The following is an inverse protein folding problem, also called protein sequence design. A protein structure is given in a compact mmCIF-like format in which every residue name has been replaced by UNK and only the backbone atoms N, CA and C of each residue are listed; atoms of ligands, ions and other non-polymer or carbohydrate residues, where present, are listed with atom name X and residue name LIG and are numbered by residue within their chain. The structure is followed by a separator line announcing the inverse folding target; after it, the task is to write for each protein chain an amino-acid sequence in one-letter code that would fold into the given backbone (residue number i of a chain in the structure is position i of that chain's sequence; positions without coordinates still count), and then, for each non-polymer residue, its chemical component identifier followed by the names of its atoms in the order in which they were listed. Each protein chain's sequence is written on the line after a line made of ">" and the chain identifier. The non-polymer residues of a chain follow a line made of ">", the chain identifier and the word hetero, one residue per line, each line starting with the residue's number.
data_IF_680553148689
#
_entry.id   IF_680553148689
#
_cell.length_a   1.000
_cell.length_b   1.000
_cell.length_c   1.000
_cell.angle_alpha   90.00
_cell.angle_beta   90.00
_cell.angle_gamma   90.00
#
_symmetry.space_group_name_H-M   'P 1'
#
loop_
_entity.id
_entity.type
_entity.pdbx_description
1 polymer ?
#
# COMPACT_ATOMS: atom_id res chain seq x y z
N UNK A 1 -23.14 24.32 14.81
CA UNK A 1 -22.89 25.87 14.58
C UNK A 1 -21.46 25.83 14.01
N UNK A 2 -21.42 26.32 12.68
CA UNK A 2 -20.10 27.11 12.19
C UNK A 2 -19.49 28.16 12.74
N UNK A 3 -18.04 28.05 13.13
CA UNK A 3 -17.96 29.99 13.03
C UNK A 3 -17.41 29.99 11.43
N UNK A 4 -17.39 31.84 11.68
CA UNK A 4 -17.58 31.94 10.25
C UNK A 4 -15.36 32.43 9.64
N UNK A 5 -14.15 32.24 11.29
CA UNK A 5 -13.26 32.15 11.27
C UNK A 5 -12.68 31.08 11.96
N UNK A 6 -11.55 30.48 11.92
CA UNK A 6 -10.91 29.76 12.65
C UNK A 6 -11.17 29.97 14.67
N UNK A 7 -10.63 31.34 14.27
CA UNK A 7 -10.75 31.46 16.04
C UNK A 7 -12.30 31.68 16.52
N UNK A 8 -13.22 31.83 15.49
CA UNK A 8 -14.60 31.74 15.79
C UNK A 8 -15.42 30.30 15.96
N UNK A 9 -14.80 29.35 15.23
CA UNK A 9 -14.57 28.02 15.20
C UNK A 9 -14.01 27.44 16.89
N UNK A 10 -12.61 27.67 17.20
CA UNK A 10 -12.63 27.15 18.60
C UNK A 10 -13.61 27.80 19.64
N UNK A 11 -13.75 28.87 19.65
CA UNK A 11 -14.91 29.58 20.64
C UNK A 11 -15.85 28.67 20.58
N UNK A 12 -16.69 28.80 19.73
CA UNK A 12 -18.14 27.68 19.95
C UNK A 12 -17.54 26.33 20.23
N UNK A 13 -15.65 25.39 20.42
CA UNK A 13 -15.62 24.33 20.68
C UNK A 13 -15.23 24.44 21.95
N UNK A 14 -14.64 25.71 22.88
CA UNK A 14 -14.48 26.01 23.83
C UNK A 14 -15.56 26.60 24.69
N UNK A 15 -16.69 26.69 24.25
CA UNK A 15 -18.17 26.98 24.50
C UNK A 15 -19.01 25.60 25.07
N UNK A 16 -18.85 24.81 24.07
CA UNK A 16 -19.50 23.24 24.26
C UNK A 16 -18.59 22.66 25.33
N UNK A 17 -17.14 22.36 25.11
CA UNK A 17 -16.57 21.49 25.80
C UNK A 17 -15.94 21.93 26.83
N UNK A 18 -15.67 22.99 27.22
CA UNK A 18 -14.46 23.71 28.21
C UNK A 18 -13.45 24.35 27.50
N UNK A 19 -13.28 25.80 28.54
CA UNK A 19 -11.78 26.10 27.94
C UNK A 19 -10.78 24.88 28.68
N UNK A 20 -9.96 24.74 27.63
CA UNK A 20 -8.44 23.90 28.25
C UNK A 20 -8.07 24.86 29.67
N UNK A 21 -7.27 23.25 30.63
CA UNK A 21 -6.42 24.21 31.91
C UNK A 21 -5.48 25.09 31.41
N UNK A 22 -4.80 25.67 32.97
CA UNK A 22 -3.37 26.89 32.26
C UNK A 22 -2.33 25.51 32.32
N UNK A 23 -2.29 24.58 32.89
CA UNK A 23 -1.36 22.97 33.14
C UNK A 23 -1.24 23.12 31.47
N UNK A 24 -2.30 22.58 30.53
CA UNK A 24 -2.70 22.29 29.29
C UNK A 24 -1.82 23.09 28.13
N UNK A 25 -2.12 24.61 28.62
CA UNK A 25 -1.01 25.67 27.93
C UNK A 25 -0.20 25.80 27.91
N UNK A 26 0.75 25.38 29.14
CA UNK A 26 2.18 25.46 29.48
C UNK A 26 2.68 24.12 29.26
N UNK A 27 1.80 23.22 29.06
CA UNK A 27 2.90 21.95 28.55
C UNK A 27 2.09 21.76 27.00
N UNK A 28 1.83 22.60 26.28
CA UNK A 28 1.27 22.17 25.14
C UNK A 28 2.43 23.10 24.31
N UNK A 29 3.38 22.62 23.33
CA UNK A 29 3.97 23.64 22.22
C UNK A 29 3.21 23.49 21.03
N UNK A 30 2.24 24.53 21.19
CA UNK A 30 1.19 24.61 20.23
C UNK A 30 1.35 25.92 19.84
N UNK A 31 1.96 25.95 18.05
CA UNK A 31 2.16 27.52 17.84
C UNK A 31 0.90 28.50 17.76
N UNK A 32 1.35 29.77 18.19
CA UNK A 32 0.27 30.74 18.28
C UNK A 32 -1.28 30.53 19.45
N UNK A 33 -0.43 29.64 20.14
CA UNK A 33 -1.00 29.18 21.83
C UNK A 33 -1.69 30.71 22.26
N UNK A 34 -0.91 31.76 22.63
CA UNK A 34 -0.85 32.96 23.15
C UNK A 34 -2.13 33.79 22.42
N UNK A 35 -2.52 33.86 20.54
CA UNK A 35 -3.37 34.33 20.05
C UNK A 35 -4.69 33.75 20.38
N UNK A 36 -4.79 32.65 20.85
CA UNK A 36 -6.04 31.30 21.05
C UNK A 36 -6.49 31.36 22.94
N UNK A 37 -5.55 31.87 23.52
CA UNK A 37 -5.49 32.40 24.71
C UNK A 37 -6.79 33.00 25.33
N UNK A 38 -7.69 32.49 25.22
CA UNK A 38 -9.10 33.32 25.63
C UNK A 38 -9.17 33.81 27.10
N UNK A 39 -9.61 35.16 27.10
CA UNK A 39 -9.74 35.89 28.61
C UNK A 39 -11.22 35.18 29.62
N UNK A 40 -11.95 34.80 28.70
CA UNK A 40 -13.35 34.20 29.22
C UNK A 40 -12.92 32.49 29.20
N UNK A 41 -12.80 32.11 30.75
CA UNK A 41 -12.83 30.28 30.61
C UNK A 41 -14.38 29.94 30.42
N UNK A 42 -14.63 28.95 29.86
CA UNK A 42 -15.82 28.64 29.74
C UNK A 42 -16.45 26.89 30.14
N UNK A 43 -17.09 27.00 31.24
CA UNK A 43 -17.55 25.82 31.82
C UNK A 43 -17.88 24.33 30.35
N UNK A 44 -17.56 23.27 30.58
CA UNK A 44 -17.96 22.18 29.64
C UNK A 44 -19.71 22.19 30.19
N UNK A 45 -20.33 21.97 28.68
CA UNK A 45 -21.95 22.06 28.77
C UNK A 45 -22.05 21.03 28.09
N UNK A 46 -21.46 19.86 27.79
CA UNK A 46 -21.72 18.64 26.93
C UNK A 46 -23.30 17.77 27.28
N UNK A 47 -22.54 17.61 28.74
CA UNK A 47 -24.12 16.87 29.48
C UNK A 47 -25.50 17.53 29.23
N UNK A 48 -25.59 19.09 29.52
CA UNK A 48 -26.01 20.24 29.58
C UNK A 48 -26.79 19.83 27.61
N UNK A 49 -25.94 19.86 26.72
CA UNK A 49 -26.69 20.06 24.89
C UNK A 49 -27.70 18.46 24.70
N UNK A 50 -26.54 17.17 25.50
CA UNK A 50 -27.25 16.20 25.48
C UNK A 50 -27.83 15.42 26.30
N UNK A 51 -28.06 16.13 27.05
CA UNK A 51 -29.86 15.90 28.06
C UNK A 51 -30.35 14.35 27.58
N UNK A 52 -30.77 15.21 26.35
CA UNK A 52 -32.19 13.77 25.55
C UNK A 52 -31.41 12.43 25.89
N UNK A 53 -30.14 12.06 25.73
CA UNK A 53 -29.53 10.80 25.00
C UNK A 53 -29.20 10.01 26.01
N UNK A 54 -28.73 8.76 25.66
CA UNK A 54 -29.13 7.66 26.69
C UNK A 54 -27.89 7.52 27.59
N UNK A 55 -28.15 7.34 28.35
CA UNK A 55 -27.06 7.66 29.77
C UNK A 55 -25.16 7.56 29.82
N UNK A 56 -25.55 6.21 28.42
CA UNK A 56 -23.92 5.75 27.82
C UNK A 56 -23.57 6.26 26.99
N UNK A 57 -24.34 7.17 26.58
CA UNK A 57 -23.40 7.55 25.24
C UNK A 57 -22.27 9.49 26.15
N UNK A 58 -23.15 9.74 26.95
CA UNK A 58 -22.49 10.94 28.01
C UNK A 58 -20.94 10.58 28.07
N UNK A 59 -20.57 9.84 28.27
CA UNK A 59 -19.34 9.62 28.87
C UNK A 59 -18.33 9.29 27.47
N UNK A 60 -19.04 8.51 26.53
CA UNK A 60 -18.67 8.80 25.31
C UNK A 60 -18.17 9.75 24.98
N UNK A 61 -19.13 10.62 24.58
CA UNK A 61 -18.78 11.75 23.88
C UNK A 61 -18.05 12.64 24.80
N UNK A 62 -18.54 12.88 26.25
CA UNK A 62 -17.07 13.54 27.04
C UNK A 62 -15.81 13.30 26.95
N UNK A 63 -15.58 11.84 26.20
CA UNK A 63 -13.82 11.74 26.08
C UNK A 63 -13.29 11.47 24.94
N UNK A 64 -14.69 11.70 23.57
CA UNK A 64 -14.44 11.55 22.12
C UNK A 64 -13.98 12.99 21.87
N UNK A 65 -14.65 14.17 22.67
CA UNK A 65 -14.64 15.50 22.52
C UNK A 65 -13.09 16.17 23.55
N UNK A 66 -12.75 15.19 24.09
CA UNK A 66 -11.82 16.00 25.06
C UNK A 66 -10.72 16.88 24.50
N UNK A 67 -10.66 18.61 24.91
CA UNK A 67 -9.78 19.01 24.41
C UNK A 67 -8.37 18.63 24.21
N UNK A 68 -7.72 18.17 26.00
CA UNK A 68 -6.77 17.34 25.79
C UNK A 68 -6.45 16.07 25.07
N UNK A 69 -5.61 15.85 24.01
CA UNK A 69 -5.45 14.84 22.86
C UNK A 69 -5.05 13.36 24.11
N UNK A 70 -4.50 13.93 25.42
CA UNK A 70 -3.95 12.33 26.49
C UNK A 70 -5.42 11.71 26.43
N UNK A 71 -6.15 12.90 27.09
CA UNK A 71 -7.27 12.53 27.76
C UNK A 71 -8.20 12.19 26.79
N UNK A 72 -7.99 12.19 25.43
CA UNK A 72 -9.11 11.81 24.59
C UNK A 72 -9.13 10.16 24.07
N UNK A 73 -9.73 9.88 24.37
CA UNK A 73 -9.86 8.17 24.06
C UNK A 73 -9.71 7.75 22.55
N UNK A 74 -8.82 6.39 22.72
CA UNK A 74 -8.66 6.02 21.46
C UNK A 74 -9.85 5.20 20.54
N UNK A 75 -10.07 4.98 19.47
CA UNK A 75 -10.75 4.21 18.99
C UNK A 75 -11.52 3.16 19.34
N UNK A 76 -10.42 2.29 19.76
CA UNK A 76 -10.54 0.88 20.00
C UNK A 76 -11.36 0.79 21.78
N UNK A 77 -10.73 1.60 22.14
CA UNK A 77 -11.18 2.04 23.73
C UNK A 77 -12.83 2.42 23.79
N UNK A 78 -13.10 3.78 22.61
CA UNK A 78 -14.06 3.63 22.71
C UNK A 78 -15.23 2.71 22.20
N UNK A 79 -14.89 1.82 21.75
CA UNK A 79 -15.86 0.47 21.10
C UNK A 79 -16.17 -0.37 22.16
N UNK A 80 -15.06 -0.15 23.40
CA UNK A 80 -15.51 -1.22 24.43
C UNK A 80 -16.52 -0.68 25.59
N UNK A 81 -16.86 0.88 25.14
CA UNK A 81 -17.93 1.38 25.88
C UNK A 81 -19.14 0.83 26.01
N UNK A 82 -20.02 1.45 26.94
CA UNK A 82 -20.94 0.40 27.62
C UNK A 82 -22.36 0.92 26.17
N UNK A 83 -22.18 2.19 25.95
CA UNK A 83 -23.20 2.37 24.63
C UNK A 83 -23.06 1.82 23.43
N UNK A 84 -21.75 1.17 23.16
CA UNK A 84 -22.15 0.02 21.78
C UNK A 84 -21.99 -1.41 22.28
N UNK A 85 -22.14 -2.31 23.95
CA UNK A 85 -22.69 -3.09 24.39
C UNK A 85 -24.25 -3.01 24.72
N UNK A 86 -25.00 -1.89 24.74
CA UNK A 86 -25.93 -1.93 25.42
C UNK A 86 -27.21 -1.69 24.07
N UNK A 87 -28.19 -2.44 24.85
CA UNK A 87 -29.86 -2.15 23.54
C UNK A 87 -29.99 -0.67 23.43
N UNK A 88 -30.34 -0.25 22.24
CA UNK A 88 -30.32 -1.03 20.67
C UNK A 88 -29.16 -1.19 20.41
N UNK A 89 -28.48 -2.53 20.25
CA UNK A 89 -27.48 -2.83 19.23
C UNK A 89 -27.53 -2.34 17.66
N UNK A 90 -26.50 -2.47 17.23
CA UNK A 90 -26.10 -1.76 15.67
C UNK A 90 -26.93 -2.65 14.91
N UNK A 91 -27.72 -2.00 14.33
CA UNK A 91 -28.73 -2.93 13.28
C UNK A 91 -28.54 -3.92 12.10
N UNK A 92 -28.53 -5.22 11.92
CA UNK A 92 -28.09 -5.94 11.06
C UNK A 92 -28.33 -5.39 9.77
N UNK A 93 -27.08 -5.73 8.99
CA UNK A 93 -27.01 -5.03 7.32
C UNK A 93 -28.12 -5.26 6.79
N UNK A 94 -29.36 -6.16 6.55
CA UNK A 94 -30.61 -6.65 6.03
C UNK A 94 -31.25 -5.96 6.63
N UNK A 95 -31.38 -5.47 7.99
CA UNK A 95 -32.23 -4.40 8.47
C UNK A 95 -32.33 -2.98 8.05
N UNK A 96 -31.19 -2.59 7.44
CA UNK A 96 -30.88 -0.96 7.20
C UNK A 96 -31.87 -0.90 5.78
N UNK A 97 -32.24 0.22 5.86
CA UNK A 97 -33.48 0.31 5.04
C UNK A 97 -32.78 0.53 3.36
N UNK A 98 -32.98 -0.65 2.34
CA UNK A 98 -32.26 -0.05 0.91
C UNK A 98 -33.20 0.95 0.55
N UNK A 99 -32.10 1.96 0.61
CA UNK A 99 -32.56 3.26 -0.47
C UNK A 99 -32.49 2.73 -1.74
N UNK A 100 -33.39 3.26 -2.57
CA UNK A 100 -33.06 3.36 -4.17
C UNK A 100 -31.76 4.35 -4.01
N UNK A 101 -30.98 4.53 -5.22
CA UNK A 101 -29.40 5.25 -5.61
C UNK A 101 -30.06 7.08 -5.18
N UNK A 102 -29.79 7.23 -4.04
CA UNK A 102 -30.20 8.33 -3.71
C UNK A 102 -29.11 9.61 -3.85
N UNK A 103 -29.01 10.15 -5.30
CA UNK A 103 -28.60 10.96 -5.71
C UNK A 103 -28.83 12.24 -5.23
N UNK A 104 -28.48 13.23 -5.06
CA UNK A 104 -28.50 14.48 -4.77
C UNK A 104 -29.13 15.23 -5.45
N UNK A 105 -29.20 15.02 -6.69
CA UNK A 105 -29.72 15.31 -8.03
C UNK A 105 -31.08 14.78 -8.29
N UNK A 106 -31.92 14.14 -7.58
CA UNK A 106 -33.24 13.44 -7.34
C UNK A 106 -33.99 13.58 -6.42
N UNK A 107 -33.53 14.75 -5.25
CA UNK A 107 -33.93 15.43 -4.29
C UNK A 107 -34.10 16.59 -4.56
N UNK A 108 -33.82 17.14 -5.50
CA UNK A 108 -33.91 18.82 -5.66
C UNK A 108 -35.74 19.46 -6.23
N UNK A 109 -36.22 18.22 -6.72
CA UNK A 109 -37.26 18.50 -7.45
C UNK A 109 -38.35 19.04 -6.26
N UNK A 110 -38.02 18.29 -5.16
CA UNK A 110 -39.46 18.41 -4.31
C UNK A 110 -39.69 19.08 -2.96
N UNK A 111 -38.15 20.00 -2.72
CA UNK A 111 -37.69 21.02 -1.71
C UNK A 111 -38.62 22.45 -2.12
N UNK A 112 -38.66 22.31 -3.57
CA UNK A 112 -39.18 23.70 -4.40
C UNK A 112 -40.61 23.62 -3.74
N UNK A 113 -41.25 22.86 -2.95
CA UNK A 113 -42.96 23.16 -2.15
C UNK A 113 -43.03 22.89 -0.97
N UNK A 114 -41.83 22.69 -0.01
CA UNK A 114 -42.10 22.73 1.50
C UNK A 114 -41.14 24.02 1.61
N UNK A 115 -41.76 25.29 1.75
CA UNK A 115 -41.27 26.54 2.63
C UNK A 115 -41.96 26.25 3.99
N UNK A 116 -41.38 25.63 5.18
CA UNK A 116 -41.38 25.73 6.24
C UNK A 116 -39.94 25.28 7.17
N UNK A 117 -39.22 26.26 7.65
CA UNK A 117 -38.79 26.33 9.32
C UNK A 117 -37.87 25.12 9.76
N UNK A 118 -36.77 25.04 9.51
CA UNK A 118 -35.40 24.51 10.13
C UNK A 118 -34.39 24.78 10.16
N UNK A 119 -33.89 25.10 11.27
CA UNK A 119 -32.55 25.59 11.88
C UNK A 119 -31.42 24.54 11.15
N UNK A 120 -30.57 24.50 9.80
CA UNK A 120 -30.23 23.27 9.33
C UNK A 120 -28.49 23.27 10.05
N UNK A 121 -27.80 22.31 11.16
CA UNK A 121 -26.71 22.01 11.34
C UNK A 121 -25.83 21.52 10.15
N UNK A 122 -24.80 21.89 10.36
CA UNK A 122 -23.61 21.15 9.15
C UNK A 122 -23.59 19.92 9.82
N UNK A 123 -23.53 18.93 8.71
CA UNK A 123 -23.81 17.77 8.96
C UNK A 123 -23.32 16.88 7.41
N UNK A 124 -22.50 17.51 6.47
CA UNK A 124 -21.54 16.96 5.73
C UNK A 124 -20.66 17.04 5.66
N UNK A 125 -19.71 15.84 5.26
CA UNK A 125 -18.36 15.58 4.62
C UNK A 125 -17.65 16.27 3.21
N UNK A 126 -19.11 16.76 2.94
CA UNK A 126 -19.08 17.06 1.37
C UNK A 126 -19.10 18.84 1.31
N UNK A 127 -18.90 19.24 2.70
CA UNK A 127 -18.68 20.61 2.90
C UNK A 127 -17.05 21.12 3.30
N UNK A 128 -16.30 20.32 2.94
CA UNK A 128 -14.68 20.37 3.26
C UNK A 128 -14.38 21.11 2.07
N UNK A 129 -13.60 22.42 2.72
CA UNK A 129 -13.08 23.18 1.47
C UNK A 129 -12.35 22.51 0.68
N UNK A 130 -12.21 23.17 -0.40
CA UNK A 130 -11.21 22.21 -1.89
C UNK A 130 -9.91 21.60 -1.39
N UNK A 131 -9.47 22.48 -0.63
CA UNK A 131 -7.98 22.68 -0.26
C UNK A 131 -7.64 21.39 0.66
N UNK A 132 -8.94 21.07 1.47
CA UNK A 132 -9.01 20.15 2.48
C UNK A 132 -9.18 18.91 1.89
N UNK A 133 -9.88 18.29 0.78
CA UNK A 133 -9.58 17.15 0.10
C UNK A 133 -8.52 17.04 -0.83
N UNK A 134 -7.48 18.18 -0.92
CA UNK A 134 -6.78 17.72 -1.89
C UNK A 134 -5.35 16.92 -0.39
N UNK A 135 -5.53 17.72 0.07
CA UNK A 135 -4.78 17.65 1.04
C UNK A 135 -4.24 15.90 1.83
N UNK A 136 -6.09 16.06 1.89
CA UNK A 136 -6.67 14.34 2.39
C UNK A 136 -6.10 13.16 1.09
N UNK A 137 -6.58 13.36 0.14
CA UNK A 137 -6.42 12.57 -1.11
C UNK A 137 -4.53 12.40 -1.19
N UNK A 138 -3.76 13.37 -1.09
CA UNK A 138 -2.79 13.41 -1.09
C UNK A 138 -1.51 12.33 0.05
N UNK A 139 -2.05 12.36 0.86
CA UNK A 139 -2.02 11.22 1.73
C UNK A 139 -2.71 9.69 1.91
N UNK A 140 -3.78 9.75 1.10
CA UNK A 140 -4.58 8.26 0.78
C UNK A 140 -3.56 7.90 0.09
N UNK A 141 -4.19 6.57 -0.09
CA UNK A 141 -3.47 5.26 -1.53
C UNK A 141 -4.09 5.98 -2.58
N UNK A 142 -3.42 5.61 -3.77
CA UNK A 142 -3.93 5.76 -4.91
C UNK A 142 -5.17 4.75 -5.23
N UNK A 143 -5.62 3.38 -4.86
CA UNK A 143 -6.75 2.84 -4.42
C UNK A 143 -7.42 3.28 -4.18
N UNK A 144 -7.62 3.99 -3.09
CA UNK A 144 -8.56 4.65 -1.85
C UNK A 144 -8.76 6.35 -2.73
N UNK A 145 -7.90 7.05 -3.25
CA UNK A 145 -8.21 8.54 -4.24
C UNK A 145 -9.31 7.43 -5.59
N UNK A 146 -8.68 6.93 -6.25
CA UNK A 146 -9.57 6.45 -7.30
C UNK A 146 -11.19 5.87 -6.75
N UNK A 147 -10.99 4.95 -5.36
CA UNK A 147 -12.51 5.07 -5.03
C UNK A 147 -13.22 6.11 -4.32
N UNK A 148 -12.60 6.83 -3.94
CA UNK A 148 -13.42 8.33 -3.31
C UNK A 148 -13.63 9.41 -4.87
N UNK A 149 -13.04 9.15 -5.89
CA UNK A 149 -13.55 9.76 -6.73
C UNK A 149 -14.67 10.10 -7.68
N UNK A 150 -15.38 8.76 -7.22
CA UNK A 150 -16.85 8.24 -7.50
C UNK A 150 -17.62 9.02 -6.83
N UNK A 151 -17.50 9.48 -5.47
CA UNK A 151 -18.47 9.49 -4.76
C UNK A 151 -19.40 11.37 -4.48
N UNK A 152 -18.21 12.75 -5.19
CA UNK A 152 -19.08 13.56 -5.33
C UNK A 152 -17.66 13.98 -6.59
N UNK A 153 -18.46 15.80 -7.30
CA UNK A 153 -17.51 16.14 -7.95
C UNK A 153 -16.55 17.20 -7.46
N UNK A 154 -16.86 17.55 -6.44
CA UNK A 154 -15.26 17.73 -5.95
C UNK A 154 -14.40 16.54 -5.31
N UNK A 155 -14.83 15.70 -4.86
CA UNK A 155 -13.63 14.39 -4.52
C UNK A 155 -13.03 13.85 -6.36
N UNK A 156 -13.98 13.90 -7.51
CA UNK A 156 -13.27 13.37 -8.56
C UNK A 156 -12.44 14.46 -9.14
N UNK A 157 -12.67 15.93 -8.68
CA UNK A 157 -11.60 17.06 -9.18
C UNK A 157 -10.62 17.25 -8.91
N UNK A 158 -10.50 16.85 -7.59
CA UNK A 158 -9.51 16.59 -6.51
C UNK A 158 -8.61 15.56 -6.60
N UNK A 159 -9.48 14.47 -7.16
CA UNK A 159 -8.61 12.40 -8.19
C UNK A 159 -8.02 12.70 -9.00
N UNK A 160 -8.38 13.84 -9.87
CA UNK A 160 -7.76 14.32 -10.83
C UNK A 160 -6.63 15.16 -10.81
N UNK A 161 -5.97 15.50 -10.25
CA UNK A 161 -5.24 16.47 -10.17
C UNK A 161 -3.98 16.03 -10.24
N UNK A 162 -3.11 17.11 -10.39
CA UNK A 162 -1.60 16.52 -10.85
C UNK A 162 -0.88 16.62 -9.39
N UNK A 163 -1.37 17.63 -8.41
CA UNK A 163 -0.68 18.06 -7.15
C UNK A 163 -1.29 16.57 -6.20
N UNK A 164 -1.89 16.11 -6.60
CA UNK A 164 -2.42 14.44 -5.62
C UNK A 164 -1.51 13.46 -6.02
N UNK A 165 -1.67 13.45 -7.17
CA UNK A 165 -0.78 12.05 -8.40
C UNK A 165 0.66 12.50 -8.02
N UNK A 166 1.27 13.50 -8.05
CA UNK A 166 2.40 13.76 -7.91
C UNK A 166 3.22 13.40 -6.71
N UNK A 167 2.84 13.32 -5.67
CA UNK A 167 2.43 12.83 -4.57
C UNK A 167 2.91 11.44 -4.66
N UNK A 168 2.15 10.42 -5.27
CA UNK A 168 2.39 8.95 -5.69
C UNK A 168 3.41 8.74 -6.10
N UNK A 169 3.60 9.53 -7.08
CA UNK A 169 4.96 8.81 -7.70
C UNK A 169 6.40 9.36 -6.74
N UNK A 170 7.25 7.86 -7.35
CA UNK A 170 8.60 8.07 -6.85
C UNK A 170 9.12 9.26 -6.97
N UNK A 171 9.96 10.02 -5.89
CA UNK A 171 10.21 11.12 -5.43
C UNK A 171 12.04 11.09 -6.98
N UNK A 172 12.70 10.21 -7.35
CA UNK A 172 13.20 9.86 -8.75
C UNK A 172 12.39 9.10 -9.78
N UNK A 173 11.09 9.69 -9.96
CA UNK A 173 10.39 9.38 -11.48
C UNK A 173 11.32 9.79 -12.33
N UNK A 174 11.95 10.76 -12.79
CA UNK A 174 12.57 11.50 -13.71
C UNK A 174 13.74 10.64 -13.70
N UNK A 175 14.44 10.51 -12.62
CA UNK A 175 15.71 9.11 -13.03
C UNK A 175 14.95 8.12 -13.87
N UNK A 176 14.15 7.43 -12.96
CA UNK A 176 13.39 6.03 -13.62
C UNK A 176 13.33 5.95 -15.10
N UNK A 177 12.48 7.36 -15.62
CA UNK A 177 12.12 7.71 -16.62
C UNK A 177 13.24 7.64 -17.58
N UNK A 178 14.47 8.50 -17.38
CA UNK A 178 15.71 8.07 -18.71
C UNK A 178 16.06 7.13 -18.58
N UNK A 179 16.29 6.22 -17.37
CA UNK A 179 16.75 5.18 -17.28
C UNK A 179 15.95 3.87 -18.79
N UNK A 180 14.60 4.11 -18.93
CA UNK A 180 13.70 3.90 -19.90
C UNK A 180 13.96 3.37 -21.14
N UNK A 181 13.69 2.55 -21.84
CA UNK A 181 14.53 2.12 -22.84
C UNK A 181 13.26 2.67 -23.91
N UNK A 182 12.44 3.12 -23.72
CA UNK A 182 11.97 4.11 -24.95
C UNK A 182 10.99 5.24 -23.99
N UNK A 183 10.61 6.40 -24.86
CA UNK A 183 10.21 7.36 -23.87
C UNK A 183 8.85 7.35 -23.55
N UNK A 184 8.43 8.10 -22.74
CA UNK A 184 6.89 7.66 -22.20
C UNK A 184 6.86 9.23 -22.29
N UNK A 185 5.80 9.07 -23.29
CA UNK A 185 4.87 10.27 -23.18
C UNK A 185 3.62 10.55 -22.34
N UNK A 186 3.13 11.33 -22.03
CA UNK A 186 1.95 11.51 -21.22
C UNK A 186 1.88 12.91 -20.53
N UNK A 187 0.43 13.08 -20.30
CA UNK A 187 -0.42 14.26 -20.46
C UNK A 187 -0.99 14.96 -19.37
N UNK A 188 -0.72 14.04 -17.80
CA UNK A 188 -0.64 14.29 -16.68
C UNK A 188 0.06 13.10 -15.52
N UNK A 189 0.30 13.70 -14.49
CA UNK A 189 0.73 12.99 -13.52
C UNK A 189 -0.40 11.81 -13.18
N UNK A 190 -1.36 11.34 -13.69
CA UNK A 190 -2.41 10.58 -13.47
C UNK A 190 -1.55 9.46 -14.41
N UNK A 191 -1.72 10.06 -15.33
CA UNK A 191 -1.32 9.29 -16.47
C UNK A 191 0.29 8.51 -16.19
N UNK A 192 0.59 9.33 -16.02
CA UNK A 192 2.30 8.74 -15.82
C UNK A 192 2.34 7.50 -14.72
N UNK A 193 1.73 8.01 -13.64
CA UNK A 193 1.58 6.90 -12.38
C UNK A 193 1.16 5.55 -13.09
N UNK A 194 -0.05 5.25 -13.54
CA UNK A 194 -0.85 4.19 -14.13
C UNK A 194 0.52 3.66 -15.73
N UNK A 195 1.06 4.37 -16.57
CA UNK A 195 2.07 3.75 -16.95
C UNK A 195 3.44 3.78 -16.67
N UNK A 196 3.09 3.68 -15.48
CA UNK A 196 5.09 3.15 -14.32
C UNK A 196 4.32 2.52 -14.19
N UNK A 197 2.77 2.31 -13.07
CA UNK A 197 2.42 0.48 -13.23
C UNK A 197 2.02 -0.67 -14.18
N UNK A 198 2.35 -0.23 -15.42
CA UNK A 198 2.81 -1.08 -16.34
C UNK A 198 3.95 -1.33 -16.11
N UNK A 199 4.66 -2.76 -16.63
CA UNK A 199 6.03 -2.27 -16.91
C UNK A 199 6.78 -2.17 -17.88
N UNK A 200 7.83 -1.60 -17.24
CA UNK A 200 8.61 -0.70 -18.20
C UNK A 200 10.00 -0.98 -18.47
N UNK A 201 10.51 -1.57 -19.64
CA UNK A 201 11.85 -1.77 -18.76
C UNK A 201 13.05 -0.83 -19.56
N UNK A 202 13.85 -1.41 -18.19
CA UNK A 202 14.99 0.15 -18.11
C UNK A 202 16.57 -0.74 -18.04
N UNK A 203 17.74 0.16 -17.75
CA UNK A 203 18.90 0.13 -18.44
C UNK A 203 19.25 -1.00 -19.54
N UNK A 204 18.53 -0.73 -20.61
CA UNK A 204 19.27 -1.70 -22.14
C UNK A 204 18.20 -3.01 -21.55
N UNK A 205 17.07 -3.34 -20.82
CA UNK A 205 16.00 -4.33 -20.79
C UNK A 205 16.31 -5.18 -20.08
N UNK A 206 17.86 -4.87 -19.01
CA UNK A 206 18.27 -5.95 -18.39
C UNK A 206 17.71 -6.29 -17.13
N UNK A 207 16.82 -4.84 -16.72
CA UNK A 207 15.55 -4.53 -15.82
C UNK A 207 14.28 -4.07 -16.22
N UNK A 208 13.62 -4.59 -15.63
CA UNK A 208 11.91 -4.07 -15.68
C UNK A 208 11.27 -3.10 -14.42
N UNK A 209 10.90 -2.26 -14.62
CA UNK A 209 9.94 -1.21 -13.46
C UNK A 209 9.02 -1.08 -13.28
N UNK A 210 8.28 -1.06 -12.27
CA UNK A 210 6.99 -0.63 -12.62
C UNK A 210 6.23 -0.59 -10.69
N UNK A 211 5.22 0.39 -10.61
CA UNK A 211 4.71 0.42 -9.29
C UNK A 211 3.52 -0.69 -9.34
N UNK A 212 4.00 -0.97 -7.69
CA UNK A 212 2.73 -1.35 -7.15
C UNK A 212 0.96 -0.64 -6.95
N UNK A 213 0.39 -0.87 -7.81
CA UNK A 213 -0.90 -0.53 -9.00
C UNK A 213 -1.78 0.09 -7.45
N UNK A 214 -1.68 -0.81 -6.10
CA UNK A 214 -2.48 -0.17 -4.79
C UNK A 214 -1.67 0.79 -4.18
N UNK A 215 -0.64 0.67 -3.81
CA UNK A 215 0.22 1.28 -2.99
C UNK A 215 1.49 2.67 -3.63
N UNK A 216 1.62 2.26 -4.76
CA UNK A 216 2.80 3.08 -6.14
C UNK A 216 3.87 3.17 -5.29
N UNK A 217 4.07 1.78 -4.46
CA UNK A 217 5.17 1.32 -3.90
C UNK A 217 6.45 0.77 -5.31
N UNK A 218 7.94 1.04 -5.32
CA UNK A 218 8.65 0.56 -6.70
C UNK A 218 8.65 -0.88 -6.65
N UNK A 219 8.25 -1.79 -7.75
CA UNK A 219 8.64 -3.13 -7.98
C UNK A 219 9.73 -3.48 -9.20
N UNK A 220 10.76 -3.96 -9.25
CA UNK A 220 11.46 -4.72 -9.78
C UNK A 220 11.68 -6.04 -10.28
N UNK A 221 11.88 -5.84 -11.61
CA UNK A 221 12.33 -7.20 -12.12
C UNK A 221 13.55 -7.70 -13.28
N UNK A 222 14.57 -8.35 -12.08
CA UNK A 222 16.19 -8.37 -12.42
C UNK A 222 16.13 -9.62 -14.11
N UNK A 223 16.26 -9.27 -15.14
CA UNK A 223 15.69 -9.98 -16.28
C UNK A 223 17.29 -10.88 -16.24
N UNK A 224 17.10 -12.10 -16.50
CA UNK A 224 18.20 -13.46 -16.75
C UNK A 224 19.79 -12.46 -17.29
N UNK A 225 19.62 -11.49 -18.13
CA UNK A 225 21.05 -10.76 -17.97
C UNK A 225 22.04 -10.32 -16.89
N UNK A 226 21.46 -9.57 -16.10
CA UNK A 226 21.37 -8.93 -14.98
C UNK A 226 21.96 -9.68 -13.98
N UNK A 227 21.32 -11.02 -13.85
CA UNK A 227 21.57 -12.30 -12.99
C UNK A 227 23.17 -12.75 -12.78
N UNK A 228 24.02 -13.03 -11.92
CA UNK A 228 24.76 -14.38 -11.28
C UNK A 228 24.25 -15.20 -11.47
N UNK A 229 24.77 -15.93 -12.69
CA UNK A 229 23.73 -17.15 -12.60
C UNK A 229 25.01 -18.13 -13.73
N UNK A 230 25.38 -19.50 -12.50
CA UNK A 230 26.91 -20.18 -12.84
C UNK A 230 26.47 -20.76 -14.05
N UNK A 231 27.89 -20.65 -15.15
CA UNK A 231 27.58 -21.33 -16.20
C UNK A 231 26.98 -20.39 -17.14
N UNK A 232 26.38 -19.47 -17.38
CA UNK A 232 25.95 -18.85 -18.13
C UNK A 232 26.42 -18.34 -19.66
N UNK A 233 27.16 -18.35 -19.51
CA UNK A 233 28.53 -17.85 -20.42
C UNK A 233 28.67 -19.16 -21.67
N UNK A 234 28.37 -20.77 -21.02
CA UNK A 234 28.89 -21.73 -21.80
C UNK A 234 27.53 -22.01 -22.62
N UNK A 235 27.45 -21.80 -23.68
CA UNK A 235 26.03 -22.14 -24.56
C UNK A 235 25.97 -23.68 -24.48
N UNK A 236 26.71 -24.39 -23.78
CA UNK A 236 26.22 -26.41 -23.52
C UNK A 236 25.07 -26.12 -22.77
N UNK A 237 25.35 -25.14 -21.93
CA UNK A 237 24.52 -25.29 -20.41
C UNK A 237 23.27 -24.45 -20.51
N UNK A 238 23.04 -23.04 -21.45
CA UNK A 238 22.26 -22.60 -21.22
C UNK A 238 21.63 -21.66 -22.72
N UNK A 239 20.83 -21.59 -22.93
CA UNK A 239 20.53 -20.93 -24.30
C UNK A 239 19.16 -19.84 -23.92
N UNK A 240 19.96 -18.25 -24.67
CA UNK A 240 19.32 -17.25 -24.65
C UNK A 240 17.83 -17.38 -25.61
N UNK A 241 16.74 -16.97 -24.75
CA UNK A 241 14.94 -16.71 -25.85
C UNK A 241 14.74 -15.32 -25.20
N UNK A 242 14.29 -14.95 -26.04
CA UNK A 242 13.07 -13.57 -26.17
C UNK A 242 11.69 -14.04 -25.04
N UNK A 243 11.38 -13.10 -24.53
CA UNK A 243 10.11 -13.41 -23.24
C UNK A 243 9.07 -12.35 -23.75
N UNK A 244 8.58 -12.22 -24.87
CA UNK A 244 7.40 -11.04 -24.95
C UNK A 244 6.79 -10.39 -24.18
N UNK A 245 6.54 -11.19 -23.12
CA UNK A 245 5.60 -11.15 -21.86
C UNK A 245 5.97 -10.38 -21.18
N UNK A 246 7.64 -9.75 -21.33
CA UNK A 246 7.90 -8.67 -20.17
C UNK A 246 8.96 -7.63 -20.89
N UNK A 247 8.08 -7.21 -21.93
CA UNK A 247 8.37 -6.09 -22.70
C UNK A 247 10.40 -6.43 -23.09
N UNK A 248 10.31 -6.88 -24.46
CA UNK A 248 11.76 -7.39 -25.11
C UNK A 248 12.89 -7.89 -23.82
N UNK A 249 12.47 -8.35 -22.58
CA UNK A 249 13.71 -9.08 -22.08
C UNK A 249 13.67 -10.02 -22.68
N UNK A 250 15.00 -10.76 -21.64
CA UNK A 250 15.91 -11.88 -22.31
C UNK A 250 15.64 -12.67 -21.18
N UNK A 251 15.35 -14.05 -21.11
CA UNK A 251 15.48 -15.20 -20.18
C UNK A 251 16.04 -16.22 -21.06
N UNK A 252 16.74 -16.92 -20.24
CA UNK A 252 17.79 -17.85 -20.25
C UNK A 252 16.85 -19.50 -19.81
N UNK A 253 17.39 -20.18 -21.18
CA UNK A 253 16.55 -21.80 -20.84
C UNK A 253 17.66 -22.58 -20.75
N UNK A 254 17.71 -23.66 -19.79
CA UNK A 254 18.64 -24.37 -19.03
C UNK A 254 18.57 -25.88 -20.13
N UNK A 255 19.61 -26.09 -20.40
CA UNK A 255 19.96 -27.35 -21.49
C UNK A 255 20.22 -28.55 -20.37
N UNK A 256 21.54 -28.37 -19.53
CA UNK A 256 21.84 -29.47 -18.84
C UNK A 256 22.52 -28.74 -17.82
N UNK A 257 21.87 -28.61 -16.79
CA UNK A 257 22.69 -27.55 -15.52
C UNK A 257 22.87 -28.88 -14.18
N UNK A 258 23.90 -28.86 -14.05
CA UNK A 258 24.44 -29.66 -12.69
C UNK A 258 24.28 -29.13 -11.12
N UNK A 259 24.70 -27.74 -11.70
CA UNK A 259 25.22 -26.94 -10.49
C UNK A 259 24.43 -25.78 -10.74
N UNK A 260 22.75 -25.05 -9.75
CA UNK A 260 22.37 -24.35 -9.75
C UNK A 260 22.55 -23.35 -9.06
N UNK A 261 23.56 -21.82 -9.49
CA UNK A 261 23.40 -20.70 -8.75
C UNK A 261 23.14 -19.59 -9.19
N UNK A 262 21.94 -19.20 -8.77
CA UNK A 262 21.40 -18.17 -9.16
C UNK A 262 21.37 -16.44 -8.17
N UNK A 263 22.31 -15.74 -8.52
CA UNK A 263 22.37 -14.30 -7.58
C UNK A 263 22.14 -13.56 -8.15
N UNK A 264 21.31 -12.43 -7.55
CA UNK A 264 20.75 -10.94 -7.63
C UNK A 264 21.29 -10.56 -6.50
N UNK A 265 21.71 -8.97 -6.64
CA UNK A 265 22.13 -7.77 -5.70
C UNK A 265 20.97 -6.09 -6.33
N UNK A 266 20.65 -5.77 -5.38
CA UNK A 266 19.82 -4.41 -5.65
C UNK A 266 20.04 -3.52 -4.26
N UNK A 267 20.54 -2.50 -4.39
CA UNK A 267 20.49 -1.38 -3.30
C UNK A 267 19.49 -0.79 -2.70
N UNK A 268 18.93 -0.80 -1.30
CA UNK A 268 17.78 -0.48 -0.97
C UNK A 268 17.41 0.87 -1.02
N UNK A 269 18.17 2.02 -1.64
CA UNK A 269 17.74 3.30 -1.94
C UNK A 269 17.22 3.38 -3.39
N UNK A 270 17.14 2.53 -3.96
CA UNK A 270 16.15 1.96 -5.21
C UNK A 270 14.60 1.51 -5.35
N UNK A 271 14.73 1.01 -3.86
CA UNK A 271 13.27 0.52 -3.34
C UNK A 271 12.71 1.62 -2.60
N UNK A 272 11.54 1.62 -2.36
CA UNK A 272 10.69 2.42 -1.55
C UNK A 272 10.97 2.30 -0.16
N UNK A 273 11.13 2.90 0.93
CA UNK A 273 11.08 2.93 2.22
C UNK A 273 10.56 2.75 3.11
N UNK A 274 11.05 2.02 4.16
CA UNK A 274 9.88 1.38 5.27
C UNK A 274 8.88 0.49 4.52
N UNK A 275 9.37 -0.43 3.49
CA UNK A 275 8.54 -1.52 3.09
C UNK A 275 9.27 -2.93 3.08
N UNK A 276 8.03 -3.46 3.78
CA UNK A 276 8.82 -5.13 3.57
C UNK A 276 8.27 -5.72 1.85
N UNK A 277 9.80 -6.21 1.59
CA UNK A 277 9.83 -6.96 0.24
C UNK A 277 9.98 -8.49 -0.29
N UNK A 278 9.47 -8.70 -0.80
CA UNK A 278 9.75 -10.19 -0.71
C UNK A 278 9.97 -10.31 -1.98
N UNK A 279 11.41 -11.00 -2.44
CA UNK A 279 12.22 -11.72 -3.70
C UNK A 279 10.97 -12.91 -4.18
N UNK A 280 11.37 -12.69 -5.43
CA UNK A 280 10.71 -13.99 -6.21
C UNK A 280 11.56 -14.80 -7.56
N UNK A 281 12.07 -15.47 -7.44
CA UNK A 281 12.40 -16.28 -8.63
C UNK A 281 11.70 -16.86 -9.87
N UNK A 282 11.40 -15.96 -10.76
CA UNK A 282 10.48 -16.19 -11.92
C UNK A 282 10.90 -17.12 -13.10
N UNK A 283 9.99 -18.14 -13.19
CA UNK A 283 10.50 -19.07 -14.10
C UNK A 283 9.13 -19.91 -14.79
N UNK A 284 9.63 -20.63 -16.01
CA UNK A 284 8.90 -21.56 -16.84
C UNK A 284 9.55 -22.82 -16.65
N UNK A 285 8.62 -23.80 -16.32
CA UNK A 285 9.13 -24.96 -17.04
C UNK A 285 8.43 -25.87 -18.28
N UNK A 286 8.93 -26.77 -19.01
CA UNK A 286 8.73 -27.66 -20.16
C UNK A 286 7.95 -28.67 -19.20
N UNK A 287 7.22 -29.81 -20.77
CA UNK A 287 6.53 -30.58 -19.56
C UNK A 287 7.14 -31.71 -19.46
N UNK A 288 8.54 -32.07 -20.29
CA UNK A 288 9.41 -32.66 -20.11
C UNK A 288 10.81 -32.37 -19.04
N UNK A 289 10.48 -31.70 -18.05
CA UNK A 289 11.70 -31.37 -17.26
C UNK A 289 12.06 -32.28 -16.32
N UNK A 290 13.52 -32.42 -16.29
CA UNK A 290 14.33 -32.89 -15.15
C UNK A 290 14.79 -32.19 -14.45
N UNK A 291 15.08 -33.15 -13.10
CA UNK A 291 15.87 -32.96 -11.47
C UNK A 291 15.48 -31.79 -11.35
N UNK A 292 14.32 -31.28 -10.81
CA UNK A 292 13.71 -29.98 -10.40
C UNK A 292 12.98 -30.70 -8.95
N UNK A 293 12.59 -31.69 -9.33
CA UNK A 293 11.74 -32.62 -7.82
C UNK A 293 12.32 -33.38 -7.05
N UNK A 294 14.00 -33.42 -6.94
CA UNK A 294 14.81 -34.26 -6.59
C UNK A 294 14.76 -33.85 -4.84
N UNK A 295 15.37 -32.34 -4.76
CA UNK A 295 15.53 -31.92 -3.34
C UNK A 295 14.91 -30.44 -3.27
N UNK A 296 15.15 -30.29 -2.19
CA UNK A 296 14.96 -28.77 -1.95
C UNK A 296 16.43 -27.84 -2.65
N UNK A 297 16.35 -26.72 -3.36
CA UNK A 297 17.43 -25.39 -3.27
C UNK A 297 17.69 -24.82 -2.05
N UNK A 298 18.67 -24.46 -1.50
CA UNK A 298 19.04 -23.32 -0.37
C UNK A 298 18.81 -22.17 -1.21
N UNK A 299 17.81 -20.83 -0.50
CA UNK A 299 17.27 -19.91 -0.63
C UNK A 299 17.79 -18.46 0.54
N UNK A 300 18.50 -18.00 -0.01
CA UNK A 300 18.75 -16.44 0.65
C UNK A 300 18.63 -15.32 0.45
N UNK A 301 18.39 -14.40 1.39
CA UNK A 301 18.13 -13.29 1.14
C UNK A 301 18.80 -12.37 2.39
N UNK A 302 19.65 -11.49 2.31
CA UNK A 302 20.23 -10.63 3.23
C UNK A 302 20.18 -9.20 2.46
N UNK A 303 20.12 -8.54 3.81
CA UNK A 303 20.23 -6.86 4.04
C UNK A 303 20.55 -6.23 5.05
N UNK A 304 21.78 -5.49 5.17
CA UNK A 304 22.63 -5.34 6.24
C UNK A 304 22.68 -6.44 7.18
N UNK A 305 22.32 -6.00 8.27
CA UNK A 305 22.77 -7.13 9.41
C UNK A 305 21.67 -8.33 9.30
N UNK A 306 20.49 -8.08 8.55
CA UNK A 306 19.54 -9.10 8.99
C UNK A 306 20.07 -10.05 7.42
N UNK A 307 19.69 -11.25 8.12
CA UNK A 307 20.49 -12.84 6.89
C UNK A 307 19.14 -14.06 6.99
N UNK A 308 18.10 -14.00 5.96
CA UNK A 308 17.22 -15.19 6.14
C UNK A 308 17.88 -16.14 5.19
N UNK A 309 18.02 -17.38 5.91
CA UNK A 309 17.99 -18.61 5.05
C UNK A 309 17.28 -19.32 4.64
N UNK A 310 16.43 -20.13 4.28
CA UNK A 310 15.65 -20.67 3.69
C UNK A 310 15.96 -22.39 3.04
N UNK A 311 14.48 -22.92 2.53
CA UNK A 311 14.73 -24.04 1.50
C UNK A 311 13.72 -24.23 0.93
N UNK A 312 13.42 -23.97 -0.53
CA UNK A 312 12.49 -24.07 -1.70
C UNK A 312 12.58 -25.08 -3.11
N UNK A 313 11.51 -25.41 -3.11
CA UNK A 313 11.55 -26.15 -4.16
C UNK A 313 11.60 -25.76 -5.21
N UNK A 314 11.81 -26.46 -6.34
CA UNK A 314 11.80 -25.80 -7.79
C UNK A 314 11.03 -26.45 -8.81
N UNK A 315 10.27 -27.33 -8.08
CA UNK A 315 8.87 -28.28 -8.68
C UNK A 315 8.06 -28.40 -7.63
N UNK A 316 6.98 -28.33 -7.68
CA UNK A 316 5.68 -28.98 -7.00
C UNK A 316 5.53 -30.41 -6.89
N UNK A 317 6.09 -31.45 -5.42
CA UNK A 317 6.22 -32.82 -5.77
C UNK A 317 5.85 -33.18 -4.21
N UNK A 318 4.46 -33.38 -4.24
CA UNK A 318 4.21 -33.87 -2.84
C UNK A 318 4.77 -34.62 -1.42
N UNK A 319 5.52 -35.82 -1.66
CA UNK A 319 6.02 -36.44 -0.94
C UNK A 319 7.27 -35.56 -0.77
N UNK A 320 8.15 -34.70 -1.55
CA UNK A 320 9.14 -33.69 -0.97
C UNK A 320 8.21 -32.81 0.50
N UNK A 321 7.13 -31.76 0.07
CA UNK A 321 6.42 -31.07 0.79
C UNK A 321 6.43 -32.40 1.83
N UNK A 322 6.15 -33.10 2.01
CA UNK A 322 5.63 -33.84 3.15
C UNK A 322 7.10 -34.13 4.21
N UNK A 323 8.11 -34.44 3.44
CA UNK A 323 9.30 -34.34 3.90
C UNK A 323 10.30 -33.34 4.43
N UNK A 324 9.92 -32.21 4.08
CA UNK A 324 11.16 -30.89 3.97
C UNK A 324 10.79 -29.88 5.22
N UNK A 325 9.12 -30.11 5.60
CA UNK A 325 8.24 -29.03 5.61
C UNK A 325 9.38 -28.15 7.32
N UNK A 326 9.82 -26.86 7.46
CA UNK A 326 8.94 -25.89 6.57
C UNK A 326 10.15 -25.50 5.31
N UNK A 327 9.17 -25.76 4.04
CA UNK A 327 9.75 -25.58 2.77
C UNK A 327 9.13 -24.59 1.77
N UNK A 328 9.39 -23.81 0.88
CA UNK A 328 9.13 -22.75 0.16
C UNK A 328 8.77 -23.60 -0.91
N UNK A 329 7.33 -23.46 -1.82
CA UNK A 329 6.51 -23.94 -2.65
C UNK A 329 6.52 -23.28 -3.86
N UNK A 330 6.68 -23.37 -4.85
CA UNK A 330 6.47 -22.79 -6.30
C UNK A 330 5.04 -22.57 -6.45
N UNK A 331 4.47 -21.16 -6.46
CA UNK A 331 3.10 -20.98 -7.25
C UNK A 331 3.52 -20.04 -8.33
N UNK A 332 2.19 -21.16 -9.37
CA UNK A 332 1.61 -20.96 -10.47
C UNK A 332 0.99 -19.42 -10.53
N UNK A 333 1.44 -19.33 -11.43
CA UNK A 333 0.53 -17.81 -11.85
C UNK A 333 -0.47 -18.05 -13.23
N UNK A 334 -1.25 -16.99 -13.26
CA UNK A 334 -2.34 -17.23 -14.20
C UNK A 334 -1.67 -17.32 -15.67
N UNK A 335 -0.27 -16.74 -15.84
CA UNK A 335 0.29 -16.05 -16.86
C UNK A 335 1.33 -17.61 -17.38
N UNK A 336 1.06 -18.37 -16.63
CA UNK A 336 1.58 -19.72 -17.06
C UNK A 336 2.90 -19.87 -16.11
N UNK A 337 3.57 -18.47 -16.03
CA UNK A 337 4.88 -18.49 -14.79
C UNK A 337 4.86 -19.25 -13.62
N UNK A 338 6.40 -19.68 -13.22
CA UNK A 338 5.83 -20.11 -11.67
C UNK A 338 6.85 -18.94 -10.72
N UNK A 339 6.69 -18.67 -9.65
CA UNK A 339 7.01 -18.00 -8.53
C UNK A 339 7.76 -18.61 -7.41
N UNK A 340 8.98 -18.67 -7.30
CA UNK A 340 9.80 -18.96 -6.20
C UNK A 340 10.14 -18.03 -4.94
N UNK A 341 9.86 -18.53 -4.05
CA UNK A 341 9.66 -17.35 -3.09
C UNK A 341 11.67 -17.73 -2.43
N UNK A 342 12.22 -16.14 -2.44
CA UNK A 342 13.77 -16.43 -2.33
C UNK A 342 13.78 -16.12 -0.46
N UNK A 343 13.07 -15.06 -0.28
CA UNK A 343 12.62 -15.30 1.32
C UNK A 343 12.56 -13.28 1.03
N UNK A 344 11.88 -12.85 2.21
CA UNK A 344 11.72 -11.30 2.89
C UNK A 344 12.39 -10.19 3.00
N UNK A 345 12.64 -9.18 3.11
CA UNK A 345 13.67 -8.24 3.71
C UNK A 345 12.78 -6.82 3.90
N UNK A 346 13.23 -6.14 4.81
CA UNK A 346 12.29 -4.86 5.08
C UNK A 346 13.81 -3.54 4.56
N UNK A 347 13.35 -3.00 3.96
CA UNK A 347 14.13 -1.90 3.53
C UNK A 347 14.20 -0.64 4.67
N UNK A 348 14.86 -0.38 5.11
CA UNK A 348 15.26 1.26 6.50
C UNK A 348 15.40 2.11 5.52
N UNK A 349 15.48 3.37 6.40
CA UNK A 349 15.93 4.34 5.92
C UNK A 349 17.83 4.45 5.36
N UNK A 350 18.39 3.25 5.50
CA UNK A 350 19.77 2.98 5.11
C UNK A 350 19.75 2.62 4.37
N UNK A 351 20.98 2.94 3.35
CA UNK A 351 21.53 2.85 2.08
C UNK A 351 22.29 1.08 2.75
N UNK A 352 21.58 -0.01 1.70
CA UNK A 352 22.11 -1.21 2.37
C UNK A 352 22.00 -1.92 0.68
N UNK A 353 23.24 -3.05 0.59
CA UNK A 353 23.30 -3.86 -0.33
C UNK A 353 22.67 -5.09 0.07
N UNK A 354 21.26 -5.56 -1.07
CA UNK A 354 20.56 -6.50 -0.74
C UNK A 354 20.90 -7.67 -1.62
N UNK A 355 21.02 -8.94 -0.93
CA UNK A 355 21.79 -10.15 -1.98
C UNK A 355 20.52 -10.74 -1.89
N UNK A 356 20.08 -11.06 -2.98
CA UNK A 356 19.54 -12.57 -2.99
C UNK A 356 19.92 -13.61 -3.53
N UNK A 357 19.58 -15.01 -3.47
CA UNK A 357 20.23 -15.98 -3.81
C UNK A 357 19.44 -17.20 -3.90
N UNK A 358 19.40 -17.92 -5.10
CA UNK A 358 18.99 -19.84 -4.93
C UNK A 358 20.38 -20.55 -5.62
N UNK A 359 20.81 -21.34 -4.43
CA UNK A 359 21.80 -22.40 -4.91
C UNK A 359 21.14 -23.75 -4.62
N UNK A 360 21.31 -24.78 -5.46
CA UNK A 360 20.81 -26.20 -5.78
C UNK A 360 22.54 -26.34 -6.12
N UNK A 361 23.06 -27.13 -5.27
CA UNK A 361 24.68 -27.52 -5.20
C UNK A 361 24.50 -29.27 -5.34
N UNK A 362 22.95 -29.59 -5.60
CA UNK A 362 23.40 -31.46 -5.71
C UNK A 362 23.21 -31.90 -7.48
N UNK A 363 24.40 -32.74 -7.55
CA UNK A 363 24.96 -33.13 -8.84
C UNK A 363 24.73 -34.27 -9.04
N UNK A 364 23.73 -34.76 -8.86
CA UNK A 364 23.26 -36.33 -8.98
C UNK A 364 22.90 -36.13 -10.16
N UNK A 365 21.88 -35.46 -10.31
CA UNK A 365 20.76 -35.44 -11.37
C UNK A 365 20.47 -33.78 -11.98
N UNK A 366 21.08 -33.87 -13.48
CA UNK A 366 21.02 -32.52 -14.35
C UNK A 366 19.64 -31.71 -14.15
N UNK A 367 19.48 -30.58 -14.26
CA UNK A 367 18.70 -29.99 -14.55
C UNK A 367 17.92 -29.41 -16.17
N UNK A 368 17.23 -29.57 -16.50
CA UNK A 368 16.66 -29.22 -17.97
C UNK A 368 15.24 -28.75 -18.04
N UNK A 369 15.45 -27.95 -19.29
CA UNK A 369 14.22 -27.84 -19.66
C UNK A 369 13.17 -26.79 -19.16
N UNK A 370 13.81 -25.61 -18.83
CA UNK A 370 13.15 -24.75 -17.81
C UNK A 370 13.98 -23.09 -18.41
N UNK A 371 13.34 -22.63 -18.49
CA UNK A 371 13.63 -20.83 -18.47
C UNK A 371 13.52 -20.40 -17.36
N UNK A 372 14.38 -19.50 -16.95
CA UNK A 372 14.84 -18.41 -15.95
C UNK A 372 14.40 -16.74 -16.47
N UNK A 373 13.58 -16.48 -16.47
CA UNK A 373 13.00 -14.79 -16.62
C UNK A 373 14.22 -13.67 -15.95
N UNK A 374 13.91 -14.36 -14.63
CA UNK A 374 14.91 -13.30 -13.53
C UNK A 374 14.23 -13.26 -12.41
N UNK A 375 14.71 -12.42 -11.41
CA UNK A 375 14.42 -12.23 -10.00
C UNK A 375 13.58 -11.13 -10.01
N UNK A 376 12.47 -11.20 -8.88
CA UNK A 376 11.11 -9.91 -9.18
C UNK A 376 11.33 -9.62 -7.68
N UNK A 377 11.50 -8.42 -7.11
CA UNK A 377 11.26 -7.95 -5.89
C UNK A 377 10.20 -7.09 -5.71
N UNK A 378 8.72 -7.42 -5.14
CA UNK A 378 7.96 -6.43 -4.95
C UNK A 378 8.06 -6.64 -3.44
N UNK A 379 6.96 -5.48 -2.97
CA UNK A 379 6.05 -5.02 -1.54
C UNK A 379 5.55 -6.59 -1.19
N UNK A 380 5.38 -6.62 -0.06
CA UNK A 380 4.79 -8.01 0.21
C UNK A 380 3.53 -7.50 0.80
N UNK A 381 2.35 -8.65 -0.05
CA UNK A 381 1.20 -8.21 0.44
C UNK A 381 0.85 -8.49 1.76
N UNK A 382 0.28 -7.31 2.57
CA UNK A 382 -0.74 -7.61 3.79
C UNK A 382 -1.81 -8.84 3.43
N UNK A 383 -1.82 -9.91 4.20
CA UNK A 383 -2.89 -10.92 3.89
C UNK A 383 -4.05 -10.63 4.74
#
# INVERSE_FOLDING_TARGET
>A
MPGRTEVEQLQKIFELCGSPSEEFWNLSKLPYATLFKQQRRHKRCIAEIFNNSPPSLLPLIENLLAIDPAERQSATAALTREFFTTEPYACDLSNLPQYPPSKEMDAKPREANARSFVIGYMTSFFDLPVGSIFRILSLASPQDVCRVSVVSSAFHFAADSDCVWKGFLPSDHEEILSRASCAISFSSMKELYFRLCNSIPIDNSRKVFSLDRSTGKKCYMFCARELGISGLHDVKYWSWMSVPAFGSAQGVKAKEVWYLSIKCKINSNMLSPRTTYTALLVLRYEEDHIGLDVRPADVRVECGSQRLNGKALLYQNKELMELWTPVQIPIQRKDGWVEIELGDFFTGVGDEEVKMALEDKYTSTPKSRFVIIGIEVRPKKIS
#
